data_IF_549131258408
#
_entry.id   IF_549131258408
#
_cell.length_a   1.000
_cell.length_b   1.000
_cell.length_c   1.000
_cell.angle_alpha   90.00
_cell.angle_beta   90.00
_cell.angle_gamma   90.00
#
_symmetry.space_group_name_H-M   'P 1'
#
loop_
_entity.id
_entity.type
_entity.pdbx_description
1 polymer ?
#
# COMPACT_ATOMS: atom_id res chain seq x y z
N UNK A 1 3.16 7.52 16.64
CA UNK A 1 2.99 7.37 18.30
C UNK A 1 4.11 7.01 18.90
N UNK A 2 4.83 6.24 20.29
CA UNK A 2 5.98 6.70 20.89
C UNK A 2 6.95 5.25 20.04
N UNK A 3 7.91 6.27 19.67
CA UNK A 3 8.73 5.01 18.96
C UNK A 3 9.38 4.22 19.75
N UNK A 4 9.57 3.04 18.91
CA UNK A 4 10.17 1.93 19.87
C UNK A 4 9.90 0.62 19.88
N UNK A 5 7.89 0.51 20.15
CA UNK A 5 7.47 -0.69 20.50
C UNK A 5 7.44 -1.30 19.36
N UNK A 6 7.96 -1.77 18.43
CA UNK A 6 8.27 -2.52 17.42
C UNK A 6 6.92 -2.98 16.70
N UNK A 7 6.25 -1.77 16.15
CA UNK A 7 5.01 -1.39 15.71
C UNK A 7 5.61 -2.11 13.66
N UNK A 8 6.35 -1.79 13.50
CA UNK A 8 7.31 -1.96 12.24
C UNK A 8 7.88 -3.18 11.97
N UNK A 9 8.32 -3.66 13.01
CA UNK A 9 8.63 -5.16 13.45
C UNK A 9 7.99 -5.83 13.14
N UNK A 10 6.97 -6.07 14.00
CA UNK A 10 5.74 -6.65 13.98
C UNK A 10 4.40 -6.55 12.27
N UNK A 11 4.70 -5.44 11.77
CA UNK A 11 4.19 -5.28 10.66
C UNK A 11 5.09 -5.94 9.46
N UNK A 12 6.33 -6.05 9.58
CA UNK A 12 7.53 -6.32 8.33
C UNK A 12 7.21 -8.10 8.65
N UNK A 13 7.03 -8.58 9.72
CA UNK A 13 6.81 -10.32 10.43
C UNK A 13 5.48 -10.60 9.81
N UNK A 14 4.71 -10.07 9.99
CA UNK A 14 3.28 -10.32 9.67
C UNK A 14 3.43 -10.50 8.20
N UNK A 15 3.81 -9.70 7.40
CA UNK A 15 3.55 -9.18 5.80
C UNK A 15 4.63 -10.75 5.84
N UNK A 16 5.74 -10.62 6.28
CA UNK A 16 6.20 -12.22 5.32
C UNK A 16 5.71 -13.21 5.32
N UNK A 17 5.01 -13.26 6.84
CA UNK A 17 4.09 -14.48 7.08
C UNK A 17 2.86 -14.71 6.28
N UNK A 18 2.16 -13.80 5.87
CA UNK A 18 1.09 -13.63 4.99
C UNK A 18 1.18 -13.58 3.68
N UNK A 19 2.06 -12.82 2.80
CA UNK A 19 1.97 -11.74 1.85
C UNK A 19 1.50 -13.00 0.72
N UNK A 20 2.27 -14.58 0.79
CA UNK A 20 1.97 -15.68 -0.30
C UNK A 20 0.84 -16.22 0.04
N UNK A 21 0.18 -15.45 0.43
CA UNK A 21 -1.31 -15.77 0.66
C UNK A 21 -2.54 -15.30 -0.06
N UNK A 22 -2.16 -14.16 -0.92
CA UNK A 22 -2.85 -13.25 -1.47
C UNK A 22 -1.65 -13.46 -3.31
N UNK A 23 -2.52 -12.68 -3.82
CA UNK A 23 -3.00 -12.49 -5.40
C UNK A 23 -1.79 -11.20 -5.82
N UNK A 24 -2.11 -10.11 -4.90
CA UNK A 24 -0.93 -8.80 -4.71
C UNK A 24 -0.88 -8.71 -3.17
N UNK A 25 0.52 -8.05 -3.12
CA UNK A 25 0.98 -7.40 -2.21
C UNK A 25 1.84 -6.40 -2.28
N UNK A 26 1.69 -6.03 -1.21
CA UNK A 26 2.75 -4.46 -0.81
C UNK A 26 2.82 -4.19 0.33
N UNK A 27 3.75 -3.81 0.79
CA UNK A 27 4.56 -3.19 2.23
C UNK A 27 5.32 -2.38 1.84
N UNK A 28 4.24 -0.77 2.29
CA UNK A 28 5.23 0.36 2.07
C UNK A 28 5.50 1.27 3.23
N UNK A 29 6.86 1.31 3.49
CA UNK A 29 7.70 1.44 4.28
C UNK A 29 8.13 3.08 4.48
N UNK A 30 7.92 3.51 5.80
CA UNK A 30 7.79 4.67 6.60
C UNK A 30 7.06 5.95 5.40
N UNK A 31 5.27 5.86 5.01
CA UNK A 31 4.27 6.74 4.73
C UNK A 31 4.56 7.86 4.94
N UNK A 32 5.25 8.37 5.72
CA UNK A 32 5.13 9.43 6.86
C UNK A 32 6.64 10.36 6.24
N UNK A 33 7.81 9.48 5.82
CA UNK A 33 8.60 9.90 5.43
C UNK A 33 8.97 10.27 4.28
N UNK A 34 8.40 9.20 3.18
CA UNK A 34 8.39 9.16 1.59
C UNK A 34 7.46 10.23 1.57
N UNK A 35 6.35 10.25 1.50
CA UNK A 35 5.47 11.96 1.27
C UNK A 35 5.69 12.75 1.77
N UNK A 36 7.24 13.01 3.03
CA UNK A 36 7.58 14.50 2.89
C UNK A 36 8.28 15.06 1.86
N UNK A 37 8.99 13.14 1.54
CA UNK A 37 10.56 13.42 0.68
C UNK A 37 10.14 13.80 -0.68
N UNK A 38 9.27 12.95 -1.16
CA UNK A 38 8.65 12.79 -3.03
C UNK A 38 7.40 13.30 -3.04
N UNK A 39 6.42 13.64 -1.82
CA UNK A 39 5.24 13.73 -2.19
C UNK A 39 4.65 12.52 -2.30
N UNK A 40 3.35 13.00 -1.94
CA UNK A 40 2.11 12.08 -1.98
C UNK A 40 1.84 10.98 -3.26
N UNK A 41 1.50 11.93 -4.43
CA UNK A 41 1.68 10.99 -6.29
C UNK A 41 2.80 10.07 -5.73
N UNK A 42 3.88 10.65 -5.44
CA UNK A 42 5.30 9.65 -5.73
C UNK A 42 4.79 8.40 -4.59
N UNK A 43 4.72 8.41 -3.65
CA UNK A 43 4.11 7.20 -2.30
C UNK A 43 2.85 6.64 -2.74
N UNK A 44 1.51 7.42 -3.79
CA UNK A 44 0.65 6.22 -4.33
C UNK A 44 1.27 5.98 -5.81
N UNK A 45 2.36 6.29 -6.47
CA UNK A 45 2.44 5.28 -7.61
C UNK A 45 3.23 4.43 -7.61
N UNK A 46 3.92 4.51 -6.46
CA UNK A 46 4.82 3.28 -5.75
C UNK A 46 4.10 2.16 -5.35
N UNK A 47 2.73 2.58 -4.60
CA UNK A 47 1.53 1.30 -4.24
C UNK A 47 1.46 0.72 -5.35
N UNK A 48 0.54 1.26 -5.70
CA UNK A 48 -0.05 0.66 -7.14
C UNK A 48 1.00 0.39 -8.11
N UNK A 49 2.01 1.03 -8.67
CA UNK A 49 2.78 0.11 -9.27
C UNK A 49 3.56 -1.23 -9.61
N UNK A 50 3.80 -1.43 -7.11
CA UNK A 50 3.87 -2.66 -6.61
C UNK A 50 2.77 -3.65 -7.40
N UNK A 51 1.62 -2.77 -7.05
CA UNK A 51 0.19 -4.10 -6.90
C UNK A 51 0.32 -4.50 -7.45
N UNK A 52 0.39 -3.59 -9.34
CA UNK A 52 -0.06 -3.97 -10.56
C UNK A 52 1.28 -4.46 -11.34
N UNK A 53 2.31 -4.37 -10.64
CA UNK A 53 4.05 -5.55 -11.30
C UNK A 53 4.37 -4.56 -12.34
N UNK A 54 3.81 -3.45 -12.38
CA UNK A 54 4.43 -1.96 -13.63
C UNK A 54 5.57 -1.69 -12.92
N UNK A 55 6.45 -1.16 -13.81
CA UNK A 55 7.64 -0.73 -13.95
C UNK A 55 7.50 0.73 -13.36
N UNK A 56 8.29 1.71 -12.69
CA UNK A 56 8.20 3.00 -11.41
C UNK A 56 7.83 3.93 -12.28
N UNK A 57 7.97 4.09 -13.59
CA UNK A 57 8.31 5.16 -14.47
C UNK A 57 6.77 5.06 -15.36
N UNK A 58 5.57 4.19 -15.33
CA UNK A 58 4.44 3.50 -15.69
C UNK A 58 3.46 5.10 -15.74
N UNK A 59 3.70 6.03 -16.20
CA UNK A 59 2.22 7.20 -16.21
C UNK A 59 1.04 6.93 -15.96
N UNK A 60 0.78 5.56 -16.67
CA UNK A 60 -0.48 4.96 -16.26
C UNK A 60 -1.26 3.84 -15.26
N UNK A 61 -0.64 4.15 -14.11
CA UNK A 61 -0.65 3.10 -12.88
C UNK A 61 -2.11 3.01 -12.85
N UNK A 62 -3.04 4.07 -13.01
CA UNK A 62 -4.42 3.73 -12.24
C UNK A 62 -5.63 4.19 -13.70
N UNK A 63 -5.08 3.22 -14.75
CA UNK A 63 -6.35 3.26 -16.02
C UNK A 63 -7.20 2.41 -14.71
N UNK A 64 -8.62 2.92 -15.60
CA UNK A 64 -9.59 1.86 -15.35
C UNK A 64 -9.33 0.51 -15.53
N UNK A 65 -8.59 -0.10 -16.60
CA UNK A 65 -8.32 -1.43 -16.64
C UNK A 65 -7.70 -1.93 -16.04
N UNK A 66 -6.70 -1.26 -14.75
CA UNK A 66 -5.67 -2.12 -13.93
C UNK A 66 -6.68 -2.39 -12.55
N UNK A 67 -7.48 -1.00 -12.81
CA UNK A 67 -7.98 -0.69 -11.28
C UNK A 67 -8.99 -1.76 -11.62
N UNK A 68 -9.63 -2.34 -12.44
CA UNK A 68 -10.89 -3.39 -12.35
C UNK A 68 -10.13 -4.66 -12.03
N UNK A 69 -8.71 -4.78 -12.64
CA UNK A 69 -7.83 -5.89 -12.35
C UNK A 69 -7.67 -6.24 -10.99
N UNK A 70 -7.37 -5.13 -10.13
CA UNK A 70 -6.83 -5.31 -9.03
C UNK A 70 -8.34 -5.27 -7.53
N UNK A 71 -9.28 -4.96 -8.50
CA UNK A 71 -10.90 -4.83 -7.94
C UNK A 71 -11.40 -6.37 -8.09
N UNK A 72 -10.44 -7.20 -8.86
CA UNK A 72 -10.82 -8.60 -8.95
C UNK A 72 -10.35 -9.71 -7.58
N UNK A 73 -8.49 -9.44 -7.74
CA UNK A 73 -7.69 -10.15 -6.94
C UNK A 73 -7.74 -9.88 -5.95
N UNK A 74 -7.56 -10.54 -4.67
CA UNK A 74 -7.26 -10.49 -3.18
C UNK A 74 -5.66 -10.31 -2.76
N UNK A 75 -5.84 -9.02 -2.40
CA UNK A 75 -4.22 -8.00 -2.29
C UNK A 75 -4.05 -7.72 -0.24
N UNK A 76 -2.77 -8.31 -0.47
CA UNK A 76 -2.29 -7.96 0.94
C UNK A 76 -1.90 -6.40 0.90
N UNK A 77 -2.06 -5.63 1.72
CA UNK A 77 -1.08 -4.01 2.10
C UNK A 77 -0.85 -3.68 3.20
N UNK A 78 0.00 -3.14 3.21
CA UNK A 78 0.64 -2.58 4.76
C UNK A 78 1.19 -1.11 4.62
N UNK A 79 0.75 -0.32 5.30
CA UNK A 79 1.27 1.08 4.86
C UNK A 79 1.65 1.43 6.34
N UNK A 80 3.16 1.14 6.60
CA UNK A 80 3.89 1.54 7.95
C UNK A 80 4.15 3.33 7.85
N UNK A 81 4.19 3.59 9.31
CA UNK A 81 4.02 4.83 9.54
C UNK A 81 3.42 6.19 8.81
N UNK A 82 1.55 5.97 8.98
CA UNK A 82 1.12 6.50 8.49
C UNK A 82 0.59 7.80 9.37
N UNK A 83 1.14 9.22 9.34
CA UNK A 83 1.05 9.87 10.33
C UNK A 83 -0.61 11.07 10.19
N UNK A 84 -0.69 11.02 8.89
CA UNK A 84 -2.14 11.87 8.67
C UNK A 84 -3.26 11.18 7.82
N UNK A 85 -4.54 11.89 8.27
CA UNK A 85 -5.41 11.09 7.15
C UNK A 85 -5.35 11.71 5.65
N UNK A 86 -4.81 12.81 5.51
CA UNK A 86 -4.39 13.10 4.12
C UNK A 86 -3.25 11.82 3.25
N UNK A 87 -2.75 11.39 4.12
CA UNK A 87 -1.64 10.20 3.21
C UNK A 87 -2.31 9.34 3.06
N UNK A 88 -3.76 8.75 4.24
CA UNK A 88 -3.91 7.58 3.81
C UNK A 88 -5.35 7.91 2.95
N UNK A 89 -5.90 9.15 2.53
CA UNK A 89 -7.04 9.53 1.38
C UNK A 89 -5.87 9.75 0.34
N UNK A 90 -4.77 10.36 0.22
CA UNK A 90 -4.40 9.82 -0.85
C UNK A 90 -3.78 8.76 -1.69
N UNK A 91 -3.68 7.82 -1.11
CA UNK A 91 -3.25 6.12 -1.71
C UNK A 91 -4.49 5.76 -1.80
N UNK A 92 -5.99 6.64 -1.77
CA UNK A 92 -7.09 6.04 -2.00
C UNK A 92 -7.27 4.75 -2.33
N UNK A 93 -7.03 3.55 -1.52
CA UNK A 93 -7.19 2.14 -1.09
C UNK A 93 -8.91 2.33 -0.67
N UNK A 94 -10.01 2.38 -1.21
CA UNK A 94 -11.00 2.18 -0.87
C UNK A 94 -11.70 0.61 -1.22
N UNK A 95 -12.82 0.17 -0.79
CA UNK A 95 -13.54 -1.21 -0.88
C UNK A 95 -13.89 -1.15 -2.47
N UNK A 96 -13.56 -0.68 -3.33
CA UNK A 96 -14.12 -1.02 -4.67
C UNK A 96 -12.54 -0.94 -5.28
N UNK A 97 -11.59 -0.82 -4.59
CA UNK A 97 -10.29 -0.61 -5.49
C UNK A 97 -9.47 -2.20 -5.38
N UNK A 98 -10.36 -3.00 -4.15
CA UNK A 98 -9.72 -4.09 -3.58
C UNK A 98 -10.42 -5.68 -4.28
N UNK A 99 -9.92 -6.58 -4.84
CA UNK A 99 -10.69 -8.01 -4.86
C UNK A 99 -11.48 -8.44 -3.51
N UNK A 100 -12.57 -9.36 -3.29
CA UNK A 100 -13.04 -9.79 -1.90
C UNK A 100 -11.68 -10.59 -1.14
N UNK A 101 -11.60 -10.60 -0.05
CA UNK A 101 -10.69 -11.22 0.79
C UNK A 101 -9.49 -10.63 1.36
N UNK A 102 -9.29 -9.30 0.74
CA UNK A 102 -8.35 -8.41 0.74
C UNK A 102 -7.85 -7.73 2.00
N UNK A 103 -7.07 -7.43 2.50
CA UNK A 103 -6.95 -6.80 3.73
C UNK A 103 -5.75 -5.84 3.33
N UNK A 104 -6.05 -4.24 4.54
CA UNK A 104 -4.90 -3.39 4.82
C UNK A 104 -4.79 -3.38 6.23
N UNK A 105 -3.61 -3.23 6.35
CA UNK A 105 -2.68 -2.98 7.78
C UNK A 105 -2.11 -1.37 7.67
N UNK A 106 -2.49 -0.46 8.33
CA UNK A 106 -1.82 0.73 9.16
C UNK A 106 -1.29 0.79 10.26
N UNK A 107 0.04 1.41 10.28
CA UNK A 107 0.61 1.62 11.39
C UNK A 107 1.32 3.06 11.32
N UNK A 108 0.91 3.34 13.04
CA UNK A 108 1.05 5.16 13.24
C UNK A 108 1.82 5.86 14.48
#
# INVERSE_FOLDING_TARGET
GMGGVGKTTLAKDLYAKLCSQFERHCFLENVREESSRYGLNVVRNKLFSTLLELRLDATYVETPIFMRRLACEKSFIVLDDVATLEQAENLNINNNCLGPGSRVIITT
#
